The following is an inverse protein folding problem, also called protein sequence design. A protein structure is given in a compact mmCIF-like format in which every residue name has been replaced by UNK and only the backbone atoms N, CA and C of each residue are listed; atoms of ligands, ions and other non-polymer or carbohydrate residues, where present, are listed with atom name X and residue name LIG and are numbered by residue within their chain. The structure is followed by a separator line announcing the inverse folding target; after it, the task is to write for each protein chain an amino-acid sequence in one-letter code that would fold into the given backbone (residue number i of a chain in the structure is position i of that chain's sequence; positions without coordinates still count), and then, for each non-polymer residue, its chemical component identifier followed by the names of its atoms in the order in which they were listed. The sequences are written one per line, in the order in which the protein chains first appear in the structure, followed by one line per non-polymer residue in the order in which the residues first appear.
data_IF_183208921270
#
_entry.id   IF_183208921270
#
_cell.length_a   1.000
_cell.length_b   1.000
_cell.length_c   1.000
_cell.angle_alpha   90.00
_cell.angle_beta   90.00
_cell.angle_gamma   90.00
#
_symmetry.space_group_name_H-M   'P 1'
#
loop_
_entity.id
_entity.type
_entity.pdbx_description
1 polymer ?
#
# COMPACT_ATOMS: atom_id res chain seq x y z
N UNK A 1 3.87 -4.30 15.60
CA UNK A 1 2.40 -3.03 15.55
C UNK A 1 1.16 -3.34 15.02
N UNK A 2 1.09 -4.49 13.80
CA UNK A 2 -0.16 -4.61 13.08
C UNK A 2 -1.13 -5.25 14.13
N UNK A 3 -0.46 -6.21 15.08
CA UNK A 3 -1.47 -6.77 16.46
C UNK A 3 -2.19 -5.86 17.27
N UNK A 4 -1.37 -4.78 17.69
CA UNK A 4 -1.50 -3.93 18.20
C UNK A 4 -2.73 -2.91 17.88
N UNK A 5 -2.70 -2.64 15.88
CA UNK A 5 -3.39 -1.87 15.81
C UNK A 5 -5.02 -2.62 15.23
N UNK A 6 -4.94 -4.03 15.15
CA UNK A 6 -6.28 -4.79 14.68
C UNK A 6 -6.92 -4.89 16.09
N UNK A 7 -6.12 -5.20 17.05
CA UNK A 7 -6.84 -5.43 18.49
C UNK A 7 -7.69 -4.03 18.92
N UNK A 8 -6.77 -3.08 18.78
CA UNK A 8 -7.57 -1.43 18.87
C UNK A 8 -8.22 -1.33 18.15
N UNK A 9 -8.72 -1.64 17.20
CA UNK A 9 -9.73 -1.74 16.09
C UNK A 9 -10.75 -3.24 16.38
N UNK A 10 -10.15 -4.09 16.70
CA UNK A 10 -11.93 -5.06 17.18
C UNK A 10 -11.98 -4.86 18.25
N UNK A 11 -11.34 -4.29 19.46
CA UNK A 11 -11.72 -3.91 20.61
C UNK A 11 -13.10 -2.83 20.26
N UNK A 12 -13.12 -1.89 19.37
CA UNK A 12 -14.26 -1.20 18.84
C UNK A 12 -15.33 -1.71 19.35
N UNK A 13 -15.82 -2.43 18.40
CA UNK A 13 -17.07 -3.57 18.25
C UNK A 13 -18.15 -2.90 17.05
N UNK A 14 -17.22 -1.51 16.41
CA UNK A 14 -18.11 -1.19 15.37
C UNK A 14 -17.11 -0.45 14.52
N UNK A 15 -16.80 -1.84 13.82
CA UNK A 15 -15.58 -1.42 12.76
C UNK A 15 -16.39 -1.34 11.30
N UNK A 16 -15.93 -0.79 10.26
CA UNK A 16 -16.62 -0.17 8.98
C UNK A 16 -16.06 -1.61 8.14
N UNK A 17 -16.40 -2.00 7.15
CA UNK A 17 -15.63 -2.76 5.86
C UNK A 17 -14.62 -1.88 5.31
N UNK A 18 -14.65 -0.41 5.30
CA UNK A 18 -13.95 -0.13 4.32
C UNK A 18 -12.58 0.16 5.30
N UNK A 19 -12.53 0.38 6.69
CA UNK A 19 -11.46 0.12 7.46
C UNK A 19 -10.88 -1.02 7.56
N UNK A 20 -11.58 -2.20 7.14
CA UNK A 20 -10.93 -3.57 6.99
C UNK A 20 -10.30 -3.67 6.12
N UNK A 21 -10.75 -3.01 4.60
CA UNK A 21 -9.98 -3.25 3.31
C UNK A 21 -8.49 -2.36 3.63
N UNK A 22 -8.42 -1.69 3.88
CA UNK A 22 -7.20 -0.19 4.45
C UNK A 22 -6.56 -1.30 5.66
N UNK A 23 -7.09 -1.94 6.85
CA UNK A 23 -6.54 -2.59 7.57
C UNK A 23 -5.61 -4.08 7.10
N UNK A 24 -6.01 -4.69 5.70
CA UNK A 24 -5.52 -5.46 4.81
C UNK A 24 -4.32 -4.87 3.98
N UNK A 25 -4.54 -3.95 3.74
CA UNK A 25 -3.76 -3.00 2.94
C UNK A 25 -2.43 -3.20 3.44
N UNK A 26 -2.67 -2.44 5.11
CA UNK A 26 -1.95 -2.19 5.82
C UNK A 26 -1.07 -3.34 6.19
N UNK A 27 -1.44 -4.82 6.54
CA UNK A 27 -1.04 -6.43 6.34
C UNK A 27 -0.26 -6.35 5.32
N UNK A 28 -0.47 -6.40 4.13
CA UNK A 28 0.14 -6.32 2.80
C UNK A 28 1.39 -5.73 2.70
N UNK A 29 1.21 -4.53 2.99
CA UNK A 29 2.23 -3.59 2.77
C UNK A 29 3.76 -3.75 3.56
N UNK A 30 3.01 -3.91 5.15
CA UNK A 30 4.18 -4.09 5.82
C UNK A 30 4.58 -5.81 6.02
N UNK A 31 4.06 -6.87 5.77
CA UNK A 31 4.72 -7.73 5.02
C UNK A 31 5.58 -7.31 3.69
N UNK A 32 5.59 -6.46 2.70
CA UNK A 32 6.33 -6.52 1.57
C UNK A 32 7.44 -6.00 2.09
N UNK A 33 7.22 -4.93 2.87
CA UNK A 33 8.66 -4.06 3.33
C UNK A 33 9.24 -5.02 4.55
N UNK A 34 8.64 -5.46 5.20
CA UNK A 34 9.04 -6.55 6.26
C UNK A 34 10.09 -7.48 5.88
N UNK A 35 10.01 -8.11 4.41
CA UNK A 35 10.40 -9.32 4.04
C UNK A 35 11.66 -8.79 3.24
N UNK A 36 12.34 -9.68 3.59
CA UNK A 36 14.11 -9.23 2.49
C UNK A 36 14.15 -9.72 0.91
N UNK A 37 12.90 -9.91 0.26
CA UNK A 37 13.36 -10.57 -1.02
C UNK A 37 12.19 -9.47 -1.84
N UNK A 38 11.40 -8.20 -1.18
CA UNK A 38 10.71 -7.68 -2.00
C UNK A 38 10.03 -7.77 -3.16
N UNK A 39 9.19 -9.23 -3.28
CA UNK A 39 8.92 -9.91 -4.43
C UNK A 39 8.24 -9.15 -5.32
N UNK A 40 8.31 -9.32 -6.84
CA UNK A 40 7.22 -8.84 -7.38
C UNK A 40 5.78 -9.39 -7.48
N UNK A 41 5.69 -10.55 -6.77
CA UNK A 41 4.66 -11.56 -6.76
C UNK A 41 3.50 -10.91 -5.63
N UNK A 42 4.00 -10.01 -4.84
CA UNK A 42 3.71 -9.43 -3.73
C UNK A 42 2.72 -8.43 -4.02
N UNK A 43 3.01 -7.43 -5.11
CA UNK A 43 2.25 -6.54 -5.61
C UNK A 43 0.75 -7.37 -6.22
N UNK A 44 0.37 -7.96 -6.66
CA UNK A 44 -0.88 -9.10 -6.49
C UNK A 44 -1.73 -9.44 -5.62
N UNK A 45 -1.16 -9.25 -4.10
CA UNK A 45 -2.09 -9.52 -3.31
C UNK A 45 -2.59 -8.13 -2.70
N UNK A 46 -2.03 -6.72 -3.38
CA UNK A 46 -2.97 -6.16 -3.10
C UNK A 46 -4.05 -5.52 -3.85
N UNK A 47 -4.23 -6.34 -5.30
CA UNK A 47 -5.24 -5.88 -5.69
C UNK A 47 -6.70 -6.35 -4.97
N UNK A 48 -6.62 -7.43 -4.42
CA UNK A 48 -8.10 -7.79 -3.75
C UNK A 48 -8.61 -7.02 -2.77
N UNK A 49 -7.79 -6.50 -1.69
CA UNK A 49 -8.24 -5.02 -0.65
C UNK A 49 -8.72 -3.87 -1.19
N UNK A 50 -7.92 -3.69 -2.50
CA UNK A 50 -8.09 -2.70 -3.14
C UNK A 50 -9.50 -2.53 -4.16
N UNK A 51 -9.91 -3.59 -4.69
CA UNK A 51 -10.77 -3.67 -5.37
C UNK A 51 -11.96 -3.64 -4.40
N UNK A 52 -12.10 -4.35 -3.39
CA UNK A 52 -12.80 -4.42 -1.94
C UNK A 52 -13.27 -2.75 -1.63
N UNK A 53 -12.27 -2.26 -1.43
CA UNK A 53 -12.13 -0.63 -0.82
C UNK A 53 -12.51 0.25 -2.24
N UNK A 54 -12.96 -0.14 -3.25
CA UNK A 54 -13.19 0.84 -4.52
C UNK A 54 -14.83 0.61 -4.51
N UNK A 55 -14.72 -0.82 -4.68
CA UNK A 55 -16.57 -1.22 -4.63
C UNK A 55 -16.91 -0.38 -3.66
N UNK A 56 -16.57 -0.63 -1.99
CA UNK A 56 -16.67 0.22 -0.92
C UNK A 56 -17.25 1.44 -0.86
N UNK A 57 -16.50 2.16 -1.74
CA UNK A 57 -16.94 3.49 -2.48
C UNK A 57 -17.88 3.30 -2.81
N UNK A 58 -17.73 3.03 -4.29
CA UNK A 58 -19.24 2.73 -4.85
C UNK A 58 -20.51 2.75 -3.97
N UNK A 59 -20.58 2.16 -3.02
CA UNK A 59 -21.77 2.14 -2.57
C UNK A 59 -22.09 3.10 -1.67
N UNK A 60 -21.13 3.93 -1.42
CA UNK A 60 -21.48 5.27 -0.61
C UNK A 60 -22.62 5.86 -1.31
N UNK A 61 -23.44 7.20 -0.62
CA UNK A 61 -24.22 8.04 -1.63
C UNK A 61 -23.06 9.36 -1.93
N UNK A 62 -22.89 9.90 -3.27
CA UNK A 62 -22.01 11.22 -3.18
C UNK A 62 -22.50 12.68 -2.23
N UNK A 63 -23.38 12.54 -1.62
CA UNK A 63 -23.94 13.45 -0.93
C UNK A 63 -23.34 13.36 0.46
N UNK A 64 -22.43 12.12 0.81
CA UNK A 64 -21.81 11.67 2.39
C UNK A 64 -20.69 12.85 2.25
N UNK A 65 -21.19 13.58 3.76
CA UNK A 65 -19.70 14.07 4.44
C UNK A 65 -18.23 13.68 4.07
N UNK A 66 -17.37 14.06 3.76
CA UNK A 66 -16.19 13.52 3.12
C UNK A 66 -16.17 12.37 1.86
N UNK A 67 -16.84 11.87 1.22
CA UNK A 67 -16.44 10.94 0.33
C UNK A 67 -15.38 11.53 -1.01
N UNK A 68 -15.36 12.65 -1.02
CA UNK A 68 -14.45 13.19 -2.24
C UNK A 68 -13.19 13.28 -1.30
N UNK A 69 -13.44 13.76 -0.37
CA UNK A 69 -11.29 13.23 0.51
C UNK A 69 -11.01 11.75 0.40
N UNK A 70 -12.33 10.54 0.74
CA UNK A 70 -12.12 9.12 1.08
C UNK A 70 -11.77 9.03 -0.55
N UNK A 71 -12.51 9.19 -1.57
CA UNK A 71 -11.81 8.92 -2.73
C UNK A 71 -10.64 9.38 -3.45
N UNK A 72 -10.36 10.54 -2.89
CA UNK A 72 -9.44 10.80 -3.50
C UNK A 72 -7.90 10.24 -2.93
N UNK A 73 -8.26 10.03 -1.44
CA UNK A 73 -6.76 8.68 -0.88
C UNK A 73 -7.60 8.02 -1.76
N UNK A 74 -8.53 6.75 -1.72
CA UNK A 74 -8.55 5.92 -2.54
C UNK A 74 -8.08 5.51 -3.87
N UNK A 75 -7.87 6.90 -4.73
CA UNK A 75 -7.65 7.15 -5.99
C UNK A 75 -6.19 7.26 -5.99
N UNK A 76 -5.50 7.77 -4.54
CA UNK A 76 -3.87 7.97 -4.71
C UNK A 76 -3.18 6.65 -4.29
N UNK A 77 -3.78 5.91 -3.34
CA UNK A 77 -3.39 4.64 -3.03
C UNK A 77 -3.55 3.70 -4.54
N UNK A 78 -4.69 3.93 -5.50
CA UNK A 78 -4.53 3.04 -6.33
C UNK A 78 -3.59 3.22 -6.69
N UNK A 79 -3.92 4.43 -7.59
CA UNK A 79 -2.66 4.54 -8.36
C UNK A 79 -0.98 4.99 -8.14
N UNK A 80 -0.88 4.73 -7.16
CA UNK A 80 0.68 4.65 -6.25
C UNK A 80 0.77 3.16 -6.09
N UNK A 81 -0.35 1.77 -5.95
CA UNK A 81 0.11 0.52 -6.44
C UNK A 81 0.70 0.52 -7.67
N UNK A 82 -0.29 0.85 -8.76
CA UNK A 82 -0.36 1.03 -10.46
C UNK A 82 0.97 1.38 -10.85
N UNK A 83 1.46 2.36 -10.36
CA UNK A 83 3.04 2.56 -10.59
C UNK A 83 3.86 1.84 -9.90
N UNK A 84 3.90 1.09 -8.95
CA UNK A 84 4.52 0.48 -8.20
C UNK A 84 4.62 -1.03 -9.13
N UNK A 85 3.31 -1.35 -9.71
CA UNK A 85 3.19 -2.50 -10.49
C UNK A 85 3.71 -2.28 -11.96
N UNK A 86 3.95 -1.22 -12.64
CA UNK A 86 4.99 -0.78 -13.68
C UNK A 86 6.10 -0.88 -12.81
N UNK A 87 6.50 -0.01 -12.37
CA UNK A 87 8.14 -0.07 -12.16
C UNK A 87 8.73 -1.95 -11.54
N UNK A 88 8.12 -2.40 -10.90
CA UNK A 88 7.97 -3.73 -10.99
C UNK A 88 8.05 -4.38 -12.54
N UNK A 89 7.58 -4.67 -13.50
CA UNK A 89 7.37 -5.32 -14.44
C UNK A 89 8.83 -4.96 -15.49
N UNK A 90 9.21 -3.68 -14.69
CA UNK A 90 10.30 -3.21 -15.42
C UNK A 90 11.38 -3.72 -14.67
N UNK A 91 11.79 -3.67 -13.86
CA UNK A 91 12.62 -4.33 -13.24
C UNK A 91 12.41 -6.14 -13.14
N UNK A 92 11.79 -6.63 -13.49
CA UNK A 92 11.24 -8.21 -13.06
C UNK A 92 10.20 -8.35 -14.55
N UNK A 93 10.64 -9.26 -15.26
CA UNK A 93 11.78 -9.93 -15.42
C UNK A 93 12.80 -8.59 -16.52
N UNK A 94 12.68 -7.44 -17.02
CA UNK A 94 13.12 -7.05 -18.03
C UNK A 94 14.76 -6.33 -17.40
N UNK A 95 14.63 -6.10 -16.16
CA UNK A 95 16.17 -5.30 -15.76
C UNK A 95 16.77 -6.38 -15.00
N UNK A 96 16.38 -7.23 -14.78
CA UNK A 96 16.76 -8.44 -13.81
C UNK A 96 18.27 -9.47 -13.98
N UNK A 97 18.53 -9.22 -14.75
CA UNK A 97 19.92 -9.65 -15.75
C UNK A 97 20.74 -8.72 -15.41
N UNK A 98 21.14 -7.72 -15.35
CA UNK A 98 21.98 -6.88 -15.30
C UNK A 98 22.11 -6.24 -13.78
N UNK A 99 21.07 -6.87 -12.92
CA UNK A 99 21.53 -6.48 -11.28
C UNK A 99 21.92 -7.78 -10.90
N UNK A 100 22.03 -8.90 -11.61
CA UNK A 100 22.19 -10.13 -11.24
C UNK A 100 24.06 -10.64 -11.72
N UNK A 101 23.67 -10.59 -12.98
CA UNK A 101 24.84 -11.38 -13.79
C UNK A 101 25.54 -10.21 -14.47
N UNK A 102 26.86 -9.71 -14.10
CA UNK A 102 28.38 -9.70 -14.87
C UNK A 102 28.80 -9.75 -16.09
N UNK A 103 27.96 -8.91 -17.46
CA UNK A 103 27.81 -8.61 -18.75
C UNK A 103 28.47 -7.67 -19.30
N UNK A 104 29.36 -8.17 -20.31
CA UNK A 104 29.63 -6.42 -21.20
C UNK A 104 28.52 -5.36 -20.98
N UNK A 105 27.45 -5.39 -21.38
CA UNK A 105 26.22 -4.99 -21.17
C UNK A 105 25.56 -4.16 -20.10
N UNK A 106 26.16 -5.03 -18.65
CA UNK A 106 25.80 -5.00 -17.89
C UNK A 106 26.29 -3.77 -16.68
N UNK A 107 27.31 -2.84 -17.65
CA UNK A 107 27.75 -1.75 -16.74
C UNK A 107 27.05 -0.49 -17.14
N UNK A 108 26.00 -0.37 -18.32
CA UNK A 108 25.40 0.69 -18.89
C UNK A 108 24.12 0.51 -18.44
N UNK A 109 23.44 -0.36 -18.02
CA UNK A 109 22.15 -0.72 -17.36
C UNK A 109 21.74 -1.07 -15.99
N UNK A 110 23.00 -0.90 -15.32
CA UNK A 110 22.81 -2.01 -13.83
C UNK A 110 22.60 -0.40 -13.47
N UNK A 111 23.14 0.87 -13.77
CA UNK A 111 22.43 2.14 -12.86
C UNK A 111 21.30 2.40 -12.99
N UNK A 112 20.61 2.66 -14.68
CA UNK A 112 19.35 3.50 -14.99
C UNK A 112 18.07 1.98 -13.58
N UNK A 113 18.57 0.73 -13.72
CA UNK A 113 17.80 -0.62 -13.07
C UNK A 113 17.44 -0.45 -11.89
N UNK A 114 18.92 0.09 -11.16
CA UNK A 114 18.85 0.42 -9.86
C UNK A 114 18.34 1.56 -9.44
N UNK A 115 18.23 2.94 -10.06
CA UNK A 115 17.12 3.67 -9.50
C UNK A 115 16.06 3.48 -10.14
N UNK A 116 15.39 2.44 -10.51
CA UNK A 116 14.14 2.26 -11.06
C UNK A 116 13.63 1.17 -9.72
N UNK A 117 14.88 0.51 -9.05
CA UNK A 117 14.24 -0.39 -8.10
C UNK A 117 14.35 0.22 -6.94
N UNK A 118 15.50 1.28 -6.59
CA UNK A 118 15.38 1.92 -5.65
C UNK A 118 14.19 2.84 -5.40
N UNK A 119 14.12 3.74 -6.81
CA UNK A 119 12.27 4.30 -6.88
C UNK A 119 11.27 3.59 -6.89
N UNK A 120 10.87 2.48 -7.23
CA UNK A 120 9.98 1.62 -6.18
C UNK A 120 10.01 0.90 -4.92
N UNK A 121 11.14 0.64 -4.37
CA UNK A 121 10.60 0.82 -3.17
C UNK A 121 10.33 2.00 -2.23
N UNK A 122 11.35 2.97 -2.16
CA UNK A 122 10.75 4.13 -2.09
C UNK A 122 9.27 4.35 -2.06
N UNK A 123 8.44 4.52 -2.91
CA UNK A 123 6.94 4.35 -2.96
C UNK A 123 6.39 3.57 -2.38
N UNK A 124 7.13 2.27 -1.80
CA UNK A 124 6.11 1.36 -1.57
C UNK A 124 6.52 1.53 0.06
N UNK A 125 7.94 2.17 0.48
CA UNK A 125 7.57 2.32 1.90
C UNK A 125 6.77 3.88 2.53
N UNK A 126 7.25 4.85 0.87
CA UNK A 126 6.14 5.87 1.39
C UNK A 126 4.33 5.69 1.53
N UNK A 127 4.02 4.49 0.70
CA UNK A 127 2.84 4.29 0.59
C UNK A 127 2.34 3.54 1.66
N UNK A 128 3.29 2.94 2.87
CA UNK A 128 2.94 1.98 4.23
C UNK A 128 3.29 3.00 5.32
N UNK A 129 3.57 3.96 4.84
CA UNK A 129 3.85 5.26 5.76
C UNK A 129 2.51 6.38 5.86
N UNK A 130 2.02 6.46 4.27
CA UNK A 130 0.68 6.81 3.88
C UNK A 130 -0.57 6.34 4.58
N UNK A 131 -0.66 5.23 4.33
CA UNK A 131 -1.62 4.10 4.57
C UNK A 131 -1.89 3.88 6.21
N UNK A 132 -0.34 3.87 6.61
CA UNK A 132 -0.36 3.96 8.36
C UNK A 132 -0.73 5.28 8.93
N UNK A 133 -0.69 6.57 8.22
CA UNK A 133 -1.13 7.93 9.13
C UNK A 133 -2.69 7.80 8.78
N UNK A 134 -3.55 7.22 7.77
CA UNK A 134 -4.98 7.02 7.75
C UNK A 134 -5.26 6.29 8.72
N UNK A 135 -4.63 5.05 9.02
CA UNK A 135 -4.73 3.45 10.00
C UNK A 135 -4.90 4.64 11.24
N UNK A 136 -3.98 5.19 11.72
CA UNK A 136 -3.41 5.68 12.97
C UNK A 136 -4.92 6.56 13.18
N UNK A 137 -5.53 7.40 11.98
CA UNK A 137 -6.55 8.40 12.10
C UNK A 137 -7.81 7.72 12.75
N UNK A 138 -7.81 6.93 12.39
CA UNK A 138 -9.50 6.92 12.40
C UNK A 138 -9.46 5.20 13.64
N UNK A 139 -7.80 5.29 13.93
CA UNK A 139 -7.40 4.41 15.81
C UNK A 139 -7.42 5.44 16.95
N UNK A 140 -7.05 6.44 16.51
CA UNK A 140 -6.94 7.65 17.20
C UNK A 140 -8.04 8.56 17.59
N UNK A 141 -8.30 9.31 17.03
CA UNK A 141 -9.80 10.32 16.95
C UNK A 141 -10.27 9.46 17.84
N UNK A 142 -10.80 8.35 17.77
CA UNK A 142 -11.91 7.71 18.75
C UNK A 142 -11.74 7.18 20.10
N UNK A 143 -9.79 7.27 20.61
CA UNK A 143 -9.67 7.17 21.53
C UNK A 143 -9.94 8.07 22.62
N UNK A 144 -10.10 9.40 21.83
CA UNK A 144 -10.30 11.01 22.50
C UNK A 144 -11.77 11.22 22.96
N UNK A 145 -12.62 10.40 22.11
CA UNK A 145 -13.80 10.84 22.21
C UNK A 145 -14.61 10.03 23.51
N UNK A 146 -13.64 8.49 23.31
CA UNK A 146 -13.88 7.59 24.80
C UNK A 146 -13.91 8.16 26.13
N UNK A 147 -12.96 8.87 26.20
CA UNK A 147 -11.97 10.17 26.89
C UNK A 147 -12.80 11.66 27.60
N UNK A 148 -13.74 12.01 26.63
CA UNK A 148 -14.55 13.27 26.90
C UNK A 148 -16.07 12.62 27.23
#
# INVERSE_FOLDING_TARGET
MLIVVFALWWRRGHGTTSQAALLMILVILTMIVTNKTFSPQYMIWLGGPMAAAIALLGCRRLDTANYALDRRRLWLICLTILTITILTGIVFPLGYDPLVRDSYITRYWRLPVTIVLALRNLLITALLGYVLRLVKGFVWTTAKERRA
#
